data_IF_387063526384
#
_entry.id   IF_387063526384
#
_cell.length_a   1.000
_cell.length_b   1.000
_cell.length_c   1.000
_cell.angle_alpha   90.00
_cell.angle_beta   90.00
_cell.angle_gamma   90.00
#
_symmetry.space_group_name_H-M   'P 1'
#
loop_
_entity.id
_entity.type
_entity.pdbx_description
1 polymer ?
#
# COMPACT_ATOMS: atom_id res chain seq x y z
N UNK A 1 -4.83 9.51 -1.84
CA UNK A 1 -3.26 9.07 -2.89
C UNK A 1 -2.85 7.55 -3.26
N UNK A 2 -2.62 7.39 -4.08
CA UNK A 2 -2.38 6.06 -4.74
C UNK A 2 -0.87 5.53 -4.72
N UNK A 3 -0.54 4.41 -4.19
CA UNK A 3 0.76 4.16 -3.92
C UNK A 3 0.94 2.55 -4.18
N UNK A 4 2.58 2.02 -5.09
CA UNK A 4 2.67 0.82 -5.36
C UNK A 4 3.75 0.59 -4.60
N UNK A 5 3.75 -0.84 -4.51
CA UNK A 5 4.98 -1.65 -4.10
C UNK A 5 5.73 -2.35 -5.45
N UNK A 6 7.02 -1.97 -5.46
CA UNK A 6 7.86 -2.73 -6.28
C UNK A 6 8.81 -3.54 -5.49
N UNK A 7 8.64 -4.90 -5.40
CA UNK A 7 9.32 -5.99 -5.55
C UNK A 7 11.10 -6.07 -5.99
N UNK A 8 11.96 -6.13 -5.13
CA UNK A 8 13.47 -5.69 -5.33
C UNK A 8 13.90 -7.10 -5.56
N UNK A 9 14.40 -7.52 -6.60
CA UNK A 9 15.60 -9.25 -6.37
C UNK A 9 16.42 -9.54 -5.30
N UNK A 10 16.49 -8.42 -4.28
CA UNK A 10 17.17 -8.70 -3.08
C UNK A 10 15.98 -9.23 -1.88
N UNK A 11 14.86 -9.06 -2.10
CA UNK A 11 14.01 -9.72 -1.29
C UNK A 11 13.30 -8.27 -0.87
N UNK A 12 13.84 -6.73 -0.79
CA UNK A 12 13.36 -5.75 -0.61
C UNK A 12 12.08 -5.17 -1.14
N UNK A 13 11.56 -4.19 -1.07
CA UNK A 13 10.20 -3.39 -1.52
C UNK A 13 10.36 -2.33 -1.40
N UNK A 14 10.11 -1.39 -2.28
CA UNK A 14 10.25 -0.19 -2.87
C UNK A 14 8.80 0.45 -3.04
N UNK A 15 8.37 1.39 -1.91
CA UNK A 15 7.16 2.33 -2.19
C UNK A 15 7.40 3.32 -3.30
N UNK A 16 6.50 3.52 -4.20
CA UNK A 16 6.43 4.66 -4.76
C UNK A 16 5.37 5.27 -5.73
N UNK A 17 4.90 6.29 -5.79
CA UNK A 17 3.84 7.22 -6.32
C UNK A 17 3.43 6.20 -8.12
N UNK A 18 2.39 7.10 -8.08
CA UNK A 18 2.06 6.98 -9.87
C UNK A 18 3.09 7.19 -10.64
N UNK A 19 2.96 8.50 -10.46
CA UNK A 19 4.34 9.43 -11.05
C UNK A 19 5.73 9.00 -11.01
N UNK A 20 5.65 7.63 -10.29
CA UNK A 20 7.32 7.14 -10.12
C UNK A 20 8.17 7.69 -9.28
N UNK A 21 7.47 8.36 -8.32
CA UNK A 21 8.69 8.94 -7.35
C UNK A 21 8.78 8.23 -6.20
N UNK A 22 9.79 7.64 -6.01
CA UNK A 22 10.95 6.50 -5.05
C UNK A 22 10.30 7.36 -3.42
N UNK A 23 9.30 6.94 -2.63
CA UNK A 23 8.97 7.26 -1.15
C UNK A 23 9.76 6.61 0.07
N UNK A 24 10.22 5.37 -0.14
CA UNK A 24 10.75 4.53 0.98
C UNK A 24 10.92 2.87 0.07
N UNK A 25 12.11 2.42 0.70
CA UNK A 25 12.45 1.02 0.48
C UNK A 25 12.79 -0.05 2.02
N UNK A 26 12.02 -0.71 1.99
CA UNK A 26 11.99 -1.36 2.77
C UNK A 26 12.47 -2.86 2.48
N UNK A 27 13.17 -3.30 3.98
CA UNK A 27 13.53 -4.63 4.00
C UNK A 27 13.63 -5.78 3.45
N UNK A 28 11.53 -6.03 3.38
CA UNK A 28 11.02 -7.05 2.90
C UNK A 28 10.02 -6.65 2.44
N UNK A 29 9.09 -6.87 1.42
CA UNK A 29 7.64 -7.49 0.74
C UNK A 29 6.74 -7.01 2.04
N UNK A 30 7.27 -7.94 3.40
CA UNK A 30 6.35 -7.95 4.08
C UNK A 30 5.58 -6.71 4.83
N UNK A 31 6.97 -5.67 5.14
CA UNK A 31 6.96 -4.76 5.81
C UNK A 31 6.48 -3.31 4.87
N UNK A 32 6.66 -3.57 3.75
CA UNK A 32 5.81 -3.04 2.89
C UNK A 32 4.68 -2.72 2.51
N UNK A 33 4.34 -3.99 2.60
CA UNK A 33 2.78 -4.14 2.84
C UNK A 33 1.98 -4.09 4.30
N UNK A 34 2.87 -4.18 5.19
CA UNK A 34 2.63 -3.90 6.41
C UNK A 34 1.84 -2.51 6.57
N UNK A 35 3.01 -1.46 5.97
CA UNK A 35 2.77 -0.20 5.94
C UNK A 35 1.82 0.46 4.86
N UNK A 36 1.79 -0.22 3.83
CA UNK A 36 0.29 0.46 2.82
C UNK A 36 -0.99 0.07 3.66
N UNK A 37 -1.57 -1.44 4.23
CA UNK A 37 -2.38 -1.84 5.15
C UNK A 37 -2.80 -0.33 6.13
N UNK A 38 -1.15 0.11 6.87
CA UNK A 38 -1.74 0.80 7.75
C UNK A 38 -2.02 2.08 7.64
N UNK A 39 -1.19 2.61 6.67
CA UNK A 39 -1.91 3.98 5.61
C UNK A 39 -3.31 4.15 5.12
N UNK A 40 -3.38 3.12 4.76
CA UNK A 40 -5.02 2.86 4.04
C UNK A 40 -6.26 2.75 5.43
N UNK A 41 -5.49 1.89 6.62
CA UNK A 41 -6.26 2.16 7.73
C UNK A 41 -6.57 3.51 8.25
N UNK A 42 -5.13 4.37 8.37
CA UNK A 42 -5.58 5.42 9.00
C UNK A 42 -6.12 6.57 8.11
N UNK A 43 -5.85 6.75 6.85
CA UNK A 43 -6.14 7.35 5.99
C UNK A 43 -7.85 7.09 5.36
N UNK A 44 -7.92 5.57 4.82
CA UNK A 44 -9.16 5.30 4.39
C UNK A 44 -10.43 5.51 5.21
N UNK A 45 -10.55 6.07 6.06
CA UNK A 45 -11.74 6.90 6.66
C UNK A 45 -11.67 7.88 6.83
N UNK A 46 -11.26 9.00 5.76
CA UNK A 46 -11.25 10.24 4.77
C UNK A 46 -12.13 10.07 3.89
N UNK A 47 -13.08 8.99 3.77
CA UNK A 47 -13.88 9.06 2.28
C UNK A 47 -15.16 8.18 2.68
N UNK A 48 -15.74 9.25 3.35
CA UNK A 48 -17.84 9.53 3.55
C UNK A 48 -18.30 8.35 3.87
N UNK A 49 -19.35 8.17 5.27
CA UNK A 49 -20.61 7.53 5.45
C UNK A 49 -20.41 5.64 5.75
N UNK A 50 -20.86 5.71 6.65
CA UNK A 50 -21.01 4.83 7.33
C UNK A 50 -22.63 3.94 6.26
N UNK A 51 -21.78 2.73 5.58
CA UNK A 51 -22.42 2.30 4.48
C UNK A 51 -22.06 0.69 4.90
N UNK A 52 -22.46 -0.01 5.73
CA UNK A 52 -22.50 -1.53 5.43
C UNK A 52 -21.66 -2.33 4.37
N UNK A 53 -20.81 -3.05 5.08
CA UNK A 53 -20.72 -4.64 4.71
C UNK A 53 -19.86 -4.83 3.21
N UNK A 54 -18.55 -4.31 3.51
CA UNK A 54 -18.41 -5.50 2.30
C UNK A 54 -17.43 -5.94 2.88
N UNK A 55 -16.84 -7.16 2.95
CA UNK A 55 -15.91 -7.79 3.15
C UNK A 55 -15.21 -8.37 2.02
N UNK A 56 -13.65 -8.11 2.09
CA UNK A 56 -12.99 -8.80 0.76
C UNK A 56 -12.37 -8.44 -0.16
N UNK A 57 -11.51 -7.11 -0.52
CA UNK A 57 -10.44 -7.26 -1.40
C UNK A 57 -9.87 -6.12 -1.07
N UNK A 58 -8.74 -5.97 -0.62
CA UNK A 58 -7.48 -4.77 -0.62
C UNK A 58 -6.72 -5.48 -1.62
N UNK A 59 -6.91 -4.66 -2.89
CA UNK A 59 -6.15 -4.57 -4.13
C UNK A 59 -4.89 -3.87 -3.71
N UNK A 60 -3.62 -4.27 -3.30
CA UNK A 60 -2.01 -4.08 -3.06
C UNK A 60 -1.98 -4.53 -4.44
N UNK A 61 -2.15 -3.52 -6.12
CA UNK A 61 -1.28 -4.29 -6.94
C UNK A 61 -0.20 -4.63 -6.73
N UNK A 62 0.45 -5.64 -7.19
CA UNK A 62 1.81 -5.64 -7.08
C UNK A 62 2.21 -6.04 -8.41
N UNK A 63 2.53 -5.11 -9.14
CA UNK A 63 3.24 -5.91 -10.60
C UNK A 63 4.88 -5.83 -10.71
#
# INVERSE_FOLDING_TARGET
MEFYIQELPDGQATLMTRDGLYLFTFRSLALARQACADWYRVHGHVSSVPSRLSDGNVSCSVF
#
